data_IF_320159237071
#
_entry.id   IF_320159237071
#
_cell.length_a   1.000
_cell.length_b   1.000
_cell.length_c   1.000
_cell.angle_alpha   90.00
_cell.angle_beta   90.00
_cell.angle_gamma   90.00
#
_symmetry.space_group_name_H-M   'P 1'
#
loop_
_entity.id
_entity.type
_entity.pdbx_description
1 polymer ?
#
# COMPACT_ATOMS: atom_id res chain seq x y z
N UNK A 1 -5.68 20.28 7.46
CA UNK A 1 -5.76 21.28 6.18
C UNK A 1 -4.53 21.49 5.61
N UNK A 2 -4.71 21.04 4.28
CA UNK A 2 -3.55 21.87 3.31
C UNK A 2 -3.66 22.94 2.55
N UNK A 3 -2.82 23.94 2.39
CA UNK A 3 -3.32 25.15 1.59
C UNK A 3 -2.29 25.46 0.93
N UNK A 4 -2.52 26.38 -0.29
CA UNK A 4 -1.30 26.86 -1.51
C UNK A 4 -1.21 27.89 -1.32
N UNK A 5 -0.30 28.68 -1.28
CA UNK A 5 0.12 30.35 -1.66
C UNK A 5 -0.46 30.48 -2.93
N UNK A 6 -1.07 31.63 -2.57
CA UNK A 6 -1.37 31.81 -4.54
C UNK A 6 -0.15 32.88 -5.23
N UNK A 7 0.64 33.27 -4.33
CA UNK A 7 1.79 33.98 -4.90
C UNK A 7 3.03 33.40 -5.13
N UNK A 8 3.14 32.29 -4.92
CA UNK A 8 4.25 31.53 -4.77
C UNK A 8 4.22 30.46 -5.03
N UNK A 9 2.94 29.15 -5.17
CA UNK A 9 3.13 28.35 -5.41
C UNK A 9 3.08 27.59 -4.01
N UNK A 10 4.07 27.66 -3.03
CA UNK A 10 4.30 26.81 -1.72
C UNK A 10 2.85 26.49 -1.12
N UNK A 11 3.00 24.91 -0.72
CA UNK A 11 2.27 24.47 -0.25
C UNK A 11 2.93 24.38 1.22
N UNK A 12 1.65 24.46 2.38
CA UNK A 12 1.90 24.70 3.66
C UNK A 12 0.45 24.00 4.20
N UNK A 13 0.50 23.72 5.46
CA UNK A 13 -0.41 23.41 6.65
C UNK A 13 -0.96 24.92 7.39
N UNK A 14 -2.90 24.73 7.67
CA UNK A 14 -3.15 25.73 8.48
C UNK A 14 -2.85 26.00 9.47
N UNK A 15 -1.98 25.15 10.07
CA UNK A 15 -1.13 24.96 11.46
C UNK A 15 -0.19 25.82 11.42
N UNK A 16 0.88 25.18 10.75
CA UNK A 16 1.78 25.94 10.00
C UNK A 16 1.61 27.86 9.63
N UNK A 17 0.73 27.92 8.73
CA UNK A 17 0.01 29.24 8.27
C UNK A 17 -0.28 30.14 9.95
N UNK A 18 -1.16 29.45 10.27
CA UNK A 18 -1.26 30.02 11.79
C UNK A 18 0.05 30.56 12.62
N UNK A 19 0.88 29.79 12.90
CA UNK A 19 2.09 30.13 13.79
C UNK A 19 2.75 31.10 12.61
N UNK A 20 2.54 31.59 11.42
CA UNK A 20 3.61 32.72 10.71
C UNK A 20 2.68 33.73 11.05
N UNK A 21 1.00 33.99 12.26
CA UNK A 21 0.75 34.96 12.24
C UNK A 21 0.63 34.98 13.68
N UNK A 22 1.27 35.53 14.70
CA UNK A 22 1.61 35.00 16.00
C UNK A 22 1.08 36.00 16.97
N UNK A 23 -0.07 37.38 16.29
CA UNK A 23 -0.63 38.21 16.83
C UNK A 23 -1.80 38.26 16.35
N UNK A 24 -2.05 37.37 15.72
CA UNK A 24 -3.82 36.84 15.00
C UNK A 24 -4.82 36.05 15.49
N UNK A 25 -5.96 35.89 16.54
CA UNK A 25 -6.55 35.15 16.58
C UNK A 25 -7.56 34.14 15.80
N UNK A 26 -7.18 33.23 15.51
CA UNK A 26 -8.27 32.95 14.11
C UNK A 26 -8.86 31.74 14.79
N UNK A 27 -10.13 31.33 14.23
CA UNK A 27 -11.26 30.56 14.50
C UNK A 27 -10.52 28.94 14.93
N UNK A 28 -11.11 28.21 15.74
CA UNK A 28 -10.72 26.84 15.68
C UNK A 28 -10.57 26.20 14.08
N UNK A 29 -11.86 26.32 13.25
CA UNK A 29 -11.56 26.08 11.87
C UNK A 29 -11.89 27.12 11.15
N UNK A 30 -10.79 26.79 10.28
CA UNK A 30 -10.64 28.33 8.94
C UNK A 30 -11.42 28.36 8.06
N UNK A 31 -12.08 29.15 7.91
CA UNK A 31 -12.75 29.24 6.88
C UNK A 31 -11.88 29.57 4.96
N UNK A 32 -12.71 28.97 4.17
CA UNK A 32 -12.08 29.62 2.63
C UNK A 32 -12.16 31.70 2.60
N UNK A 33 -13.01 32.10 2.88
CA UNK A 33 -12.85 33.50 3.35
C UNK A 33 -11.85 34.34 4.09
N UNK A 34 -11.56 33.23 5.13
CA UNK A 34 -10.05 33.61 6.23
C UNK A 34 -9.14 33.27 4.76
N UNK A 35 -9.10 32.58 4.58
CA UNK A 35 -7.60 31.86 3.69
C UNK A 35 -7.92 32.93 2.02
N UNK A 36 -8.93 32.94 1.78
CA UNK A 36 -8.51 33.93 0.91
C UNK A 36 -8.13 35.50 0.78
N UNK A 37 -8.76 36.03 2.00
CA UNK A 37 -7.75 37.22 2.60
C UNK A 37 -6.19 37.13 2.77
N UNK A 38 -5.83 36.50 3.10
CA UNK A 38 -4.44 36.07 3.14
C UNK A 38 -3.71 35.55 1.81
N UNK A 39 -4.50 34.95 0.92
CA UNK A 39 -3.82 34.98 -0.49
C UNK A 39 -3.57 33.92 -0.80
N UNK A 40 -4.37 32.65 0.21
CA UNK A 40 -4.40 30.86 0.31
C UNK A 40 -5.65 30.66 -0.40
N UNK A 41 -5.36 28.91 -0.92
CA UNK A 41 -6.68 28.68 -1.25
C UNK A 41 -5.74 27.23 -0.93
N UNK A 42 -7.97 26.57 -0.20
CA UNK A 42 -7.37 25.23 0.42
C UNK A 42 -7.44 24.06 -0.26
N UNK A 43 -6.67 23.47 -0.31
CA UNK A 43 -5.94 22.13 -0.92
C UNK A 43 -7.05 20.99 -0.53
N UNK A 44 -8.02 20.60 -1.32
CA UNK A 44 -8.60 19.43 -1.38
C UNK A 44 -7.85 17.73 -1.24
N UNK A 45 -8.26 17.24 -1.37
CA UNK A 45 -8.42 15.76 -1.34
C UNK A 45 -8.78 15.06 -3.02
N UNK A 46 -8.10 14.88 -3.85
CA UNK A 46 -7.91 14.48 -4.92
C UNK A 46 -8.07 13.08 -5.15
N UNK A 47 -8.45 12.73 -6.25
CA UNK A 47 -8.93 11.25 -6.99
C UNK A 47 -7.35 10.29 -7.08
N UNK A 48 -7.65 9.19 -5.74
CA UNK A 48 -6.21 8.48 -6.84
C UNK A 48 -6.12 8.21 -7.95
N UNK A 49 -4.93 7.77 -8.43
CA UNK A 49 -4.32 7.62 -9.56
C UNK A 49 -4.88 5.79 -9.94
N UNK A 50 -5.20 5.62 -11.00
CA UNK A 50 -5.81 4.01 -11.45
C UNK A 50 -4.26 3.45 -11.51
N UNK A 51 -4.11 2.48 -10.72
CA UNK A 51 -2.69 1.52 -10.96
C UNK A 51 -3.61 -0.06 -10.93
N UNK A 52 -2.45 -0.72 -11.68
CA UNK A 52 -2.30 -2.24 -12.09
C UNK A 52 -1.67 -3.06 -10.65
N UNK A 53 -2.54 -3.68 -9.75
CA UNK A 53 -1.87 -4.90 -9.08
C UNK A 53 -1.42 -5.74 -9.27
N UNK A 54 -0.55 -6.24 -8.54
CA UNK A 54 0.30 -6.07 -7.05
C UNK A 54 1.26 -5.09 -7.17
N UNK A 55 2.05 -4.26 -7.80
CA UNK A 55 3.08 -3.59 -8.40
C UNK A 55 2.90 -2.01 -8.25
N UNK A 56 1.64 -1.86 -9.00
CA UNK A 56 1.33 -0.06 -9.02
C UNK A 56 0.73 0.52 -7.97
N UNK A 57 1.53 1.80 -7.48
CA UNK A 57 0.60 2.23 -6.42
C UNK A 57 0.46 4.22 -6.70
N UNK A 58 -0.46 4.26 -6.08
CA UNK A 58 -0.92 5.44 -6.30
C UNK A 58 -0.07 6.66 -5.77
N UNK A 59 1.04 7.48 -5.91
CA UNK A 59 1.72 8.22 -5.47
C UNK A 59 1.31 9.61 -5.77
N UNK A 60 1.65 10.56 -3.95
CA UNK A 60 1.08 12.07 -4.46
C UNK A 60 2.51 12.77 -5.47
N UNK A 61 2.31 13.12 -6.47
CA UNK A 61 3.07 14.22 -7.20
C UNK A 61 2.34 15.73 -7.23
N UNK A 62 2.32 16.28 -6.06
CA UNK A 62 2.12 17.66 -5.93
C UNK A 62 0.60 17.93 -5.83
N UNK A 63 0.01 19.20 -6.46
CA UNK A 63 -1.52 19.15 -6.30
C UNK A 63 -1.64 19.73 -7.73
N UNK A 64 -3.24 19.90 -8.20
CA UNK A 64 -3.40 20.29 -9.53
C UNK A 64 -4.47 20.96 -8.96
N UNK A 65 -5.45 21.72 -10.49
CA UNK A 65 -6.32 22.82 -10.40
C UNK A 65 -7.00 22.12 -11.19
N UNK A 66 -8.54 21.99 -10.70
CA UNK A 66 -9.88 21.40 -11.24
C UNK A 66 -10.91 22.02 -11.07
N UNK A 67 -11.32 22.98 -12.09
CA UNK A 67 -12.35 24.18 -12.22
C UNK A 67 -12.20 25.03 -11.21
N UNK A 68 -10.92 25.74 -11.00
CA UNK A 68 -10.80 26.85 -10.15
C UNK A 68 -10.06 26.26 -8.64
N UNK A 69 -10.39 24.92 -8.49
CA UNK A 69 -10.05 24.76 -7.12
C UNK A 69 -9.25 23.84 -7.34
N UNK A 70 -7.92 23.32 -5.88
CA UNK A 70 -6.91 23.13 -5.86
C UNK A 70 -6.95 21.79 -5.40
N UNK A 71 -6.45 20.48 -5.49
CA UNK A 71 -6.68 18.77 -5.31
C UNK A 71 -5.23 18.68 -5.40
N UNK A 72 -4.78 17.63 -4.49
CA UNK A 72 -3.97 16.75 -4.28
C UNK A 72 -3.80 16.04 -5.16
N UNK A 73 -2.89 15.65 -6.23
CA UNK A 73 -2.56 15.43 -7.46
C UNK A 73 -1.64 14.09 -7.12
N UNK A 74 -1.88 12.33 -7.62
CA UNK A 74 -1.99 11.61 -7.67
C UNK A 74 -1.00 11.38 -8.94
N UNK A 75 -0.05 10.58 -9.40
CA UNK A 75 0.25 10.01 -10.07
C UNK A 75 0.67 8.19 -10.10
N UNK A 76 0.20 7.25 -11.67
CA UNK A 76 0.52 5.86 -11.34
C UNK A 76 1.78 5.79 -11.11
N UNK A 77 2.66 4.81 -9.91
CA UNK A 77 3.85 4.63 -9.86
C UNK A 77 3.72 3.57 -9.08
N UNK A 78 5.09 2.87 -8.98
CA UNK A 78 6.48 3.69 -9.10
C UNK A 78 6.89 4.03 -10.48
N UNK A 79 7.59 4.87 -10.72
CA UNK A 79 8.39 5.32 -11.61
C UNK A 79 9.66 4.95 -11.98
N UNK A 80 10.33 4.25 -12.40
CA UNK A 80 11.96 4.02 -12.66
C UNK A 80 12.55 4.55 -13.40
N UNK A 81 13.55 4.74 -12.95
CA UNK A 81 14.57 5.50 -13.83
C UNK A 81 16.05 5.03 -13.38
N UNK A 82 17.01 5.64 -14.58
CA UNK A 82 18.95 5.09 -14.80
C UNK A 82 18.88 5.24 -13.54
N UNK A 83 20.21 4.79 -12.56
CA UNK A 83 20.03 5.40 -11.12
C UNK A 83 21.81 4.99 -10.90
N UNK A 84 22.82 5.80 -10.87
CA UNK A 84 24.14 5.61 -10.55
C UNK A 84 24.60 5.59 -9.06
N UNK A 85 25.53 4.94 -8.50
CA UNK A 85 25.69 4.63 -7.32
C UNK A 85 27.29 5.68 -7.29
N UNK A 86 27.62 5.55 -5.98
CA UNK A 86 28.63 6.38 -5.49
C UNK A 86 30.40 5.83 -6.57
N UNK A 87 29.74 4.43 -6.88
CA UNK A 87 31.27 4.03 -7.70
C UNK A 87 30.75 4.51 -9.03
N UNK A 88 30.08 4.80 -9.30
CA UNK A 88 29.89 5.10 -10.95
C UNK A 88 28.92 4.13 -11.54
N UNK A 89 28.65 3.10 -11.14
CA UNK A 89 27.95 1.56 -11.63
C UNK A 89 26.72 2.48 -11.91
N UNK A 90 25.99 1.87 -13.35
CA UNK A 90 25.04 2.36 -13.61
C UNK A 90 23.91 1.02 -13.16
N UNK A 91 22.44 1.31 -12.75
CA UNK A 91 21.92 0.22 -12.68
C UNK A 91 20.67 1.06 -13.71
N UNK A 92 19.95 0.00 -14.75
CA UNK A 92 19.21 0.65 -15.17
C UNK A 92 17.93 0.30 -14.85
N UNK A 93 16.99 1.49 -15.37
CA UNK A 93 15.56 1.53 -14.93
C UNK A 93 14.83 0.24 -14.73
N UNK A 94 14.93 -0.74 -15.98
CA UNK A 94 14.63 -1.98 -15.89
C UNK A 94 15.10 -3.41 -14.87
N UNK A 95 16.17 -2.70 -14.54
CA UNK A 95 16.51 -3.58 -13.42
C UNK A 95 16.06 -3.01 -12.36
N UNK A 96 15.84 -1.88 -12.03
CA UNK A 96 14.98 -1.10 -10.30
C UNK A 96 13.96 -2.14 -10.70
N UNK A 97 13.22 -1.39 -11.87
CA UNK A 97 11.80 -2.37 -12.01
C UNK A 97 11.79 -3.53 -11.17
N UNK A 98 12.58 -3.93 -12.10
CA UNK A 98 12.82 -5.89 -11.48
C UNK A 98 12.80 -6.32 -10.60
N UNK A 99 13.70 -4.89 -9.51
CA UNK A 99 14.45 -4.90 -7.77
C UNK A 99 13.02 -5.19 -7.18
N UNK A 100 12.32 -4.11 -7.35
CA UNK A 100 10.99 -3.53 -6.62
C UNK A 100 10.01 -5.26 -6.87
N UNK A 101 9.57 -5.26 -8.33
CA UNK A 101 8.68 -6.70 -8.33
C UNK A 101 9.43 -8.23 -7.37
N UNK A 102 10.16 -8.24 -7.63
CA UNK A 102 10.93 -9.15 -7.06
C UNK A 102 10.66 -8.98 -5.17
N UNK A 103 10.97 -8.02 -5.02
CA UNK A 103 10.34 -7.31 -3.08
C UNK A 103 9.26 -7.37 -3.10
N UNK A 104 8.17 -6.68 -3.81
CA UNK A 104 7.11 -7.08 -3.41
C UNK A 104 6.40 -8.35 -3.74
N UNK A 105 6.76 -8.80 -4.30
CA UNK A 105 6.55 -10.43 -5.02
C UNK A 105 7.52 -11.48 -3.16
N UNK A 106 8.30 -11.22 -2.89
CA UNK A 106 9.48 -11.90 -1.95
C UNK A 106 7.97 -11.05 -0.47
N UNK A 107 8.05 -10.34 -0.28
CA UNK A 107 7.07 -9.68 1.24
C UNK A 107 6.03 -10.48 1.25
N UNK A 108 5.07 -10.63 -0.50
CA UNK A 108 4.17 -11.06 -0.38
C UNK A 108 3.67 -12.82 0.12
N UNK A 109 4.83 -13.49 -0.99
CA UNK A 109 5.68 -15.00 -0.59
C UNK A 109 5.68 -15.11 0.91
N UNK A 110 6.27 -14.54 1.75
CA UNK A 110 6.42 -14.39 3.38
C UNK A 110 5.09 -14.03 3.54
N UNK A 111 4.44 -13.46 3.85
CA UNK A 111 3.30 -13.30 4.18
C UNK A 111 2.37 -14.99 4.33
N UNK A 112 2.05 -15.04 2.74
CA UNK A 112 1.36 -16.55 2.69
C UNK A 112 2.12 -17.66 3.63
N UNK A 113 3.10 -17.86 3.35
CA UNK A 113 4.14 -18.71 4.23
C UNK A 113 3.78 -18.65 5.40
N UNK A 114 3.51 -17.40 6.39
CA UNK A 114 3.24 -17.37 7.81
C UNK A 114 1.75 -17.79 7.79
N UNK A 115 0.90 -17.35 7.38
CA UNK A 115 -0.14 -17.96 7.48
C UNK A 115 -0.52 -19.14 7.37
N UNK A 116 -0.02 -19.78 6.25
CA UNK A 116 0.19 -21.22 6.35
C UNK A 116 0.50 -22.10 7.10
N UNK A 117 2.40 -21.65 7.68
CA UNK A 117 2.33 -21.87 8.82
C UNK A 117 1.29 -22.22 9.72
N UNK A 118 1.14 -21.29 9.94
CA UNK A 118 -0.11 -21.26 11.30
C UNK A 118 -1.20 -22.37 11.03
N UNK A 119 -1.59 -22.27 9.99
CA UNK A 119 -2.83 -22.90 9.41
C UNK A 119 -2.08 -24.45 10.01
N UNK A 120 -0.94 -25.17 9.44
CA UNK A 120 -0.42 -26.26 9.46
C UNK A 120 -0.58 -26.65 10.80
N UNK A 121 -0.12 -25.57 11.95
CA UNK A 121 0.08 -25.60 13.55
C UNK A 121 -0.79 -25.94 14.10
N UNK A 122 -1.98 -24.80 13.72
CA UNK A 122 -3.11 -25.02 14.11
C UNK A 122 -3.87 -26.48 14.00
N UNK A 123 -3.62 -27.25 13.44
CA UNK A 123 -4.41 -28.13 12.55
C UNK A 123 -3.12 -29.37 12.98
N UNK A 124 -2.18 -29.73 13.61
CA UNK A 124 -1.22 -30.37 13.98
C UNK A 124 -1.83 -31.71 14.50
N UNK A 125 -3.30 -30.86 16.05
CA UNK A 125 -3.69 -32.14 16.62
C UNK A 125 -4.12 -33.14 15.84
N UNK A 126 -4.87 -32.74 14.48
CA UNK A 126 -5.85 -33.97 13.10
C UNK A 126 -5.09 -34.78 13.39
N UNK A 127 -3.28 -35.11 13.55
CA UNK A 127 -2.86 -35.76 12.41
C UNK A 127 -2.51 -37.23 14.11
N UNK A 128 -2.44 -36.45 15.48
CA UNK A 128 -2.73 -37.43 16.36
C UNK A 128 -3.28 -38.92 16.10
N UNK A 129 -2.46 -40.04 16.16
CA UNK A 129 -2.71 -41.14 16.40
C UNK A 129 -3.76 -41.86 17.29
N UNK A 130 -3.81 -41.24 18.46
CA UNK A 130 -5.17 -41.80 19.31
C UNK A 130 -6.32 -40.44 19.28
N UNK A 131 -6.08 -39.62 18.17
CA UNK A 131 -7.36 -38.66 18.22
C UNK A 131 -8.18 -39.30 17.74
N UNK A 132 -9.91 -38.65 18.34
CA UNK A 132 -11.43 -39.50 17.76
C UNK A 132 -11.83 -39.35 16.60
N UNK A 133 -11.11 -38.73 15.85
CA UNK A 133 -11.51 -38.58 14.55
C UNK A 133 -12.20 -39.57 13.50
N UNK A 134 -13.23 -40.06 12.62
CA UNK A 134 -13.05 -41.01 12.07
C UNK A 134 -12.19 -40.95 10.81
N UNK A 135 -12.26 -42.16 10.03
CA UNK A 135 -10.85 -42.22 8.88
C UNK A 135 -11.37 -41.18 7.94
N UNK A 136 -12.25 -40.57 7.97
CA UNK A 136 -12.72 -39.70 6.56
C UNK A 136 -12.72 -38.65 6.63
N UNK A 137 -12.65 -38.09 7.98
CA UNK A 137 -12.54 -36.78 8.24
C UNK A 137 -10.98 -36.53 8.61
N UNK A 138 -10.20 -37.78 9.05
CA UNK A 138 -8.43 -37.64 9.09
C UNK A 138 -8.23 -37.67 7.58
N UNK A 139 -9.03 -38.60 6.70
CA UNK A 139 -8.20 -38.33 5.22
C UNK A 139 -8.21 -37.03 4.50
N UNK A 140 -9.50 -36.06 4.94
CA UNK A 140 -9.97 -35.22 4.72
C UNK A 140 -8.93 -33.82 5.39
N UNK A 141 -8.64 -33.66 6.76
CA UNK A 141 -7.65 -33.25 7.01
C UNK A 141 -5.91 -33.37 6.74
N UNK A 142 -5.87 -34.33 6.23
CA UNK A 142 -4.32 -35.02 4.98
C UNK A 142 -4.57 -34.85 3.88
N UNK A 143 -5.26 -34.40 3.28
CA UNK A 143 -5.71 -33.48 1.77
C UNK A 143 -5.62 -32.06 2.36
N UNK A 144 -6.23 -31.72 2.71
CA UNK A 144 -6.31 -29.93 3.56
C UNK A 144 -4.65 -29.73 3.81
N UNK A 145 -3.84 -30.46 4.48
CA UNK A 145 -2.60 -30.29 4.96
C UNK A 145 -1.64 -30.07 3.65
N UNK A 146 -2.13 -31.23 3.03
CA UNK A 146 -1.42 -31.33 1.68
C UNK A 146 -1.08 -30.10 0.61
N UNK A 147 -2.52 -29.29 0.12
CA UNK A 147 -2.31 -28.11 -0.18
C UNK A 147 -2.15 -27.46 0.69
N UNK A 148 -1.99 -27.04 1.68
CA UNK A 148 -1.13 -26.38 2.12
C UNK A 148 0.17 -26.33 1.91
N UNK A 149 0.85 -27.59 2.01
CA UNK A 149 1.72 -27.47 1.81
C UNK A 149 2.94 -27.30 -0.14
N UNK A 150 1.61 -27.81 -0.61
CA UNK A 150 1.58 -27.07 -1.60
C UNK A 150 1.48 -25.60 -2.62
N UNK A 151 1.35 -25.26 -1.25
CA UNK A 151 0.54 -23.71 -1.91
C UNK A 151 1.50 -22.50 -2.46
N UNK A 152 2.83 -22.96 -2.41
CA UNK A 152 4.05 -22.09 -2.92
C UNK A 152 3.89 -22.73 -4.27
N UNK A 153 3.56 -23.29 -4.62
CA UNK A 153 3.82 -23.98 -6.09
C UNK A 153 2.33 -24.19 -7.24
N UNK A 154 1.61 -23.24 -6.48
CA UNK A 154 -0.20 -23.29 -6.59
C UNK A 154 0.01 -21.95 -8.06
N UNK A 155 -0.86 -21.94 -8.92
CA UNK A 155 -0.70 -20.79 -9.96
C UNK A 155 -1.21 -19.40 -9.13
N UNK A 156 -1.18 -18.86 -9.84
CA UNK A 156 -1.01 -17.25 -9.00
C UNK A 156 -0.28 -16.67 -7.52
N UNK A 157 0.56 -17.80 -7.19
CA UNK A 157 1.17 -17.75 -5.78
C UNK A 157 2.66 -16.46 -6.34
N UNK A 158 2.47 -15.58 -5.76
CA UNK A 158 2.29 -15.50 -4.32
C UNK A 158 0.65 -14.49 -3.94
N UNK A 159 0.52 -13.96 -4.82
CA UNK A 159 -0.82 -12.82 -5.04
C UNK A 159 -2.36 -12.95 -5.32
N UNK A 160 -2.50 -14.07 -6.35
CA UNK A 160 -3.46 -14.42 -6.81
C UNK A 160 -4.24 -16.16 -6.61
N UNK A 161 -3.56 -16.77 -5.85
CA UNK A 161 -3.63 -18.01 -5.19
C UNK A 161 -4.86 -18.66 -4.65
N UNK A 162 -5.72 -19.57 -4.48
CA UNK A 162 -6.68 -19.72 -3.73
C UNK A 162 -6.28 -20.48 -2.56
N UNK A 163 -6.71 -20.42 -1.32
CA UNK A 163 -6.38 -21.04 -0.24
C UNK A 163 -7.17 -22.48 -0.20
N UNK A 164 -6.57 -23.29 0.47
CA UNK A 164 -7.47 -24.49 0.48
C UNK A 164 -8.55 -24.46 1.77
N UNK A 165 -10.14 -25.01 1.42
CA UNK A 165 -11.37 -25.51 2.15
C UNK A 165 -10.81 -25.60 3.27
N UNK A 166 -10.97 -25.44 4.78
CA UNK A 166 -10.50 -25.93 5.61
C UNK A 166 -12.30 -26.81 6.22
N UNK A 167 -11.34 -28.34 6.43
CA UNK A 167 -12.95 -29.34 6.52
C UNK A 167 -13.32 -28.86 7.72
N UNK A 168 -14.09 -29.90 8.23
CA UNK A 168 -15.60 -29.32 9.22
C UNK A 168 -15.69 -30.45 10.24
#
# INVERSE_FOLDING_TARGET
MEIRNRSNGELTTVSQFKATQPNTSFPKQITTDILDSYGYDPVLNGAAATVTAPYGVSTRSGVEEIKGQWFTKFIAGPVFTDTTDSEGKVTTAANNEAAYRAGVDATAAESVRTERNKLMHDTDWTQAADGKLSDSVKAAWVTYRQELRDLSAASGFPHTMTWPTKPS
#
